data_IF_139215716154
#
_entry.id   IF_139215716154
#
_cell.length_a   1.000
_cell.length_b   1.000
_cell.length_c   1.000
_cell.angle_alpha   90.00
_cell.angle_beta   90.00
_cell.angle_gamma   90.00
#
_symmetry.space_group_name_H-M   'P 1'
#
loop_
_entity.id
_entity.type
_entity.pdbx_description
1 polymer ?
#
# COMPACT_ATOMS: atom_id res chain seq x y z
N UNK A 1 18.82 11.45 1.82
CA UNK A 1 17.99 12.57 1.51
C UNK A 1 16.50 12.46 2.06
N UNK A 2 15.85 12.90 3.09
CA UNK A 2 15.00 12.94 3.29
C UNK A 2 13.41 12.76 2.72
N UNK A 3 12.91 11.93 2.83
CA UNK A 3 11.63 12.33 1.78
C UNK A 3 10.77 13.86 1.97
N UNK A 4 10.35 14.11 1.05
CA UNK A 4 9.27 14.82 1.14
C UNK A 4 7.93 14.80 2.07
N UNK A 5 7.28 15.59 2.56
CA UNK A 5 6.46 15.04 4.19
C UNK A 5 5.29 14.46 3.51
N UNK A 6 4.79 14.68 2.58
CA UNK A 6 3.59 14.60 1.31
C UNK A 6 4.21 12.84 1.29
N UNK A 7 5.23 13.03 0.76
CA UNK A 7 5.74 11.44 0.13
C UNK A 7 5.89 10.59 1.25
N UNK A 8 6.10 10.62 2.28
CA UNK A 8 6.58 9.90 3.62
C UNK A 8 5.20 9.57 4.09
N UNK A 9 4.22 10.42 4.07
CA UNK A 9 2.79 10.23 4.63
C UNK A 9 1.81 9.27 3.83
N UNK A 10 2.51 9.19 2.26
CA UNK A 10 1.76 8.09 1.61
C UNK A 10 2.70 6.58 2.08
N UNK A 11 3.84 6.71 2.05
CA UNK A 11 4.55 5.46 2.86
C UNK A 11 3.62 4.74 4.02
N UNK A 12 4.01 5.82 5.00
CA UNK A 12 3.00 5.28 6.23
C UNK A 12 1.66 4.47 5.90
N UNK A 13 0.77 5.00 5.59
CA UNK A 13 -0.18 4.40 4.77
C UNK A 13 -0.36 3.10 3.96
N UNK A 14 1.00 2.70 3.63
CA UNK A 14 1.74 0.88 3.38
C UNK A 14 2.04 0.27 4.10
N UNK A 15 1.83 0.86 5.61
CA UNK A 15 1.72 -0.23 6.95
C UNK A 15 0.38 -1.44 6.83
N UNK A 16 1.28 -2.56 7.38
CA UNK A 16 -0.01 -3.85 6.84
C UNK A 16 0.18 -4.42 8.48
N UNK A 17 0.71 -4.23 9.16
CA UNK A 17 0.84 -5.08 10.46
C UNK A 17 -0.22 -4.78 11.33
N UNK A 18 -1.00 -3.95 11.15
CA UNK A 18 -2.03 -3.49 12.20
C UNK A 18 -3.51 -4.47 11.07
N UNK A 19 -2.90 -5.03 10.34
CA UNK A 19 -4.39 -5.88 9.32
C UNK A 19 -4.48 -7.56 10.33
N UNK A 20 -5.56 -8.03 9.84
CA UNK A 20 -5.60 -9.23 10.28
C UNK A 20 -4.49 -10.50 9.66
N UNK A 21 -3.99 -11.06 10.12
CA UNK A 21 -3.44 -12.38 8.99
C UNK A 21 -3.80 -12.23 7.40
N UNK A 22 -5.14 -12.68 7.09
CA UNK A 22 -5.22 -12.88 5.92
C UNK A 22 -5.49 -11.45 5.34
N UNK A 23 -5.39 -10.46 5.97
CA UNK A 23 -5.75 -9.50 4.74
C UNK A 23 -4.00 -9.29 4.34
N UNK A 24 -3.20 -9.37 5.38
CA UNK A 24 -1.53 -8.99 5.59
C UNK A 24 -1.21 -9.21 4.01
N UNK A 25 -1.35 -10.17 3.94
CA UNK A 25 -0.33 -10.82 2.57
C UNK A 25 -0.80 -10.18 1.06
N UNK A 26 -2.18 -9.58 0.73
CA UNK A 26 -2.50 -8.69 0.17
C UNK A 26 -2.18 -7.33 -0.25
N UNK A 27 -2.13 -6.59 1.49
CA UNK A 27 -1.65 -5.50 1.36
C UNK A 27 0.05 -5.46 1.38
N UNK A 28 0.48 -6.50 1.86
CA UNK A 28 2.56 -6.42 1.70
C UNK A 28 2.54 -6.48 0.52
N UNK A 29 1.85 -7.26 -0.53
CA UNK A 29 2.53 -7.09 -1.99
C UNK A 29 2.49 -5.33 -2.23
N UNK A 30 1.73 -4.77 -2.07
CA UNK A 30 1.65 -3.43 -2.62
C UNK A 30 2.62 -2.59 -1.77
N UNK A 31 3.12 -2.68 -0.53
CA UNK A 31 4.04 -1.71 0.31
C UNK A 31 5.36 -2.76 -0.33
N UNK A 32 5.82 -3.57 -0.47
CA UNK A 32 6.76 -3.85 -0.98
C UNK A 32 7.12 -3.18 -2.58
N UNK A 33 5.96 -3.14 -3.24
CA UNK A 33 6.41 -2.26 -4.28
C UNK A 33 6.32 -0.96 -4.02
N UNK A 34 5.77 0.06 -3.55
CA UNK A 34 6.06 1.54 -3.10
C UNK A 34 7.11 1.49 -2.38
N UNK A 35 7.87 0.40 -1.02
CA UNK A 35 8.85 0.89 -0.65
C UNK A 35 10.03 0.62 -1.83
N UNK A 36 10.05 -0.24 -2.90
CA UNK A 36 11.13 -0.39 -4.06
C UNK A 36 11.04 0.58 -4.80
N UNK A 37 9.49 1.22 -5.28
CA UNK A 37 9.56 3.11 -6.13
C UNK A 37 10.77 3.77 -5.20
N UNK A 38 10.43 3.67 -3.79
CA UNK A 38 11.07 5.17 -3.16
C UNK A 38 12.38 4.95 -3.02
N UNK A 39 12.75 3.69 -3.03
CA UNK A 39 14.25 3.35 -3.09
C UNK A 39 15.23 3.52 -4.56
N UNK A 40 14.65 3.06 -5.62
CA UNK A 40 15.04 3.41 -6.84
C UNK A 40 14.84 4.67 -7.56
N UNK A 41 13.38 5.18 -7.42
CA UNK A 41 13.47 7.01 -7.76
C UNK A 41 13.99 7.92 -7.01
N UNK A 42 14.05 9.18 -8.11
CA UNK A 42 14.13 10.25 -7.12
C UNK A 42 12.63 10.98 -6.77
N UNK A 43 12.64 12.03 -6.03
CA UNK A 43 11.94 12.74 -5.36
C UNK A 43 10.96 13.44 -6.32
N UNK A 44 9.60 13.32 -5.98
CA UNK A 44 9.05 14.14 -7.45
C UNK A 44 7.56 14.31 -7.17
N UNK A 45 6.91 14.91 -8.22
CA UNK A 45 5.17 14.82 -8.00
C UNK A 45 4.67 13.45 -8.82
N UNK A 46 5.60 12.79 -9.63
CA UNK A 46 5.00 11.68 -10.38
C UNK A 46 5.30 10.37 -9.00
N UNK A 47 6.35 10.31 -8.82
CA UNK A 47 6.82 9.31 -7.65
C UNK A 47 5.53 9.61 -6.62
N UNK A 48 5.03 11.00 -5.89
CA UNK A 48 3.94 11.11 -5.73
C UNK A 48 2.87 10.68 -5.71
N UNK A 49 2.36 10.66 -7.14
CA UNK A 49 1.25 10.51 -7.87
C UNK A 49 1.12 8.89 -7.45
N UNK A 50 2.43 7.93 -8.63
CA UNK A 50 2.49 6.77 -8.70
C UNK A 50 1.81 6.46 -6.77
N UNK A 51 2.73 6.51 -5.71
CA UNK A 51 2.13 5.80 -4.81
C UNK A 51 0.84 6.13 -4.22
N UNK A 52 0.28 7.02 -4.82
CA UNK A 52 -1.57 7.27 -4.02
C UNK A 52 -1.64 6.31 -5.29
N UNK A 53 -1.87 6.32 -6.34
CA UNK A 53 -2.72 5.43 -7.52
C UNK A 53 -2.45 3.90 -6.58
N UNK A 54 -1.42 3.54 -6.42
CA UNK A 54 -0.65 2.51 -5.52
C UNK A 54 -1.54 2.27 -4.25
N UNK A 55 -1.43 3.02 -3.82
CA UNK A 55 -2.45 2.89 -2.26
C UNK A 55 -4.23 2.88 -2.64
N UNK A 56 -4.40 3.48 -3.45
CA UNK A 56 -6.10 3.37 -3.70
C UNK A 56 -6.40 1.55 -4.37
N UNK A 57 -5.30 0.99 -5.50
CA UNK A 57 -5.14 0.00 -5.61
C UNK A 57 -4.86 -1.12 -4.51
N UNK A 58 -4.16 -0.94 -3.07
CA UNK A 58 -3.94 -1.84 -2.26
C UNK A 58 -5.88 -1.72 -1.86
N UNK A 59 -5.78 -0.29 -1.21
CA UNK A 59 -6.97 -0.18 -0.55
C UNK A 59 -8.32 -1.27 -1.49
N UNK A 60 -8.64 -1.30 -2.59
CA UNK A 60 -9.64 -1.94 -3.39
C UNK A 60 -9.14 -3.27 -3.28
N UNK A 61 -8.02 -4.01 -3.47
CA UNK A 61 -7.64 -5.73 -3.26
C UNK A 61 -7.99 -6.33 -1.92
N UNK A 62 -7.95 -5.18 -0.60
CA UNK A 62 -7.99 -5.60 0.90
C UNK A 62 -9.51 -5.17 0.92
N UNK A 63 -10.29 -4.45 0.00
CA UNK A 63 -11.61 -4.51 0.53
C UNK A 63 -12.09 -5.86 -0.30
N UNK A 64 -11.58 -6.09 -1.17
CA UNK A 64 -11.81 -7.39 -2.19
C UNK A 64 -11.44 -8.93 -1.06
N UNK A 65 -10.56 -8.94 -0.24
CA UNK A 65 -10.19 -9.77 0.10
C UNK A 65 -11.12 -9.78 1.76
N UNK A 66 -11.44 -8.57 2.06
CA UNK A 66 -12.55 -8.73 3.22
C UNK A 66 -13.62 -9.47 2.60
N UNK A 67 -14.10 -8.93 1.43
CA UNK A 67 -15.23 -9.92 0.90
C UNK A 67 -15.45 -11.47 0.52
N UNK A 68 -14.48 -11.22 0.51
CA UNK A 68 -13.89 -13.12 -0.13
C UNK A 68 -14.26 -13.85 1.40
N UNK A 69 -13.23 -13.06 2.44
CA UNK A 69 -13.18 -13.49 3.89
C UNK A 69 -14.77 -14.00 4.02
N UNK A 70 -15.80 -12.92 3.85
CA UNK A 70 -17.30 -13.09 4.79
C UNK A 70 -17.61 -14.65 4.09
N UNK A 71 -17.69 -14.32 2.53
CA UNK A 71 -18.35 -15.45 2.06
C UNK A 71 -17.79 -17.15 2.52
N UNK A 72 -16.78 -16.78 3.09
CA UNK A 72 -15.99 -18.44 3.22
C UNK A 72 -16.85 -18.46 4.68
N UNK A 73 -17.53 -17.28 5.26
CA UNK A 73 -18.19 -17.89 6.62
C UNK A 73 -19.69 -18.27 6.30
N UNK A 74 -20.04 -18.35 5.25
CA UNK A 74 -21.52 -18.30 4.85
C UNK A 74 -21.61 -19.77 3.87
#
# INVERSE_FOLDING_TARGET
MALHPSTQHLIDLFDFDHLPPHLQDVSRELAEVAAFMVGVLGEGPELTTGLRKLLEAKDCFVRQAVIDARKKTS
#
